data_IF_787912230632
#
_entry.id   IF_787912230632
#
_cell.length_a   1.000
_cell.length_b   1.000
_cell.length_c   1.000
_cell.angle_alpha   90.00
_cell.angle_beta   90.00
_cell.angle_gamma   90.00
#
_symmetry.space_group_name_H-M   'P 1'
#
loop_
_entity.id
_entity.type
_entity.pdbx_description
1 polymer ?
#
# COMPACT_ATOMS: atom_id res chain seq x y z
N UNK A 1 3.90 -19.73 9.87
CA UNK A 1 4.19 -18.50 10.08
C UNK A 1 3.97 -17.76 8.88
N UNK A 2 3.52 -16.26 9.03
CA UNK A 2 2.96 -15.38 7.75
C UNK A 2 4.54 -14.67 7.49
N UNK A 3 5.11 -14.43 5.79
CA UNK A 3 5.89 -13.72 5.92
C UNK A 3 5.87 -12.17 5.99
N UNK A 4 6.79 -11.92 7.04
CA UNK A 4 6.83 -10.17 7.34
C UNK A 4 6.81 -8.68 5.64
N UNK A 5 7.47 -9.95 4.71
CA UNK A 5 8.01 -9.33 3.89
C UNK A 5 7.30 -9.78 2.29
N UNK A 6 7.21 -9.08 1.31
CA UNK A 6 6.78 -9.76 -0.05
C UNK A 6 7.77 -8.28 -1.29
N UNK A 7 8.59 -8.55 -1.93
CA UNK A 7 9.12 -8.01 -2.60
C UNK A 7 8.91 -7.99 -3.84
N UNK A 8 7.90 -7.39 -4.91
CA UNK A 8 7.59 -7.65 -5.74
C UNK A 8 8.56 -6.85 -7.39
N UNK A 9 9.21 -7.72 -8.15
CA UNK A 9 10.33 -7.48 -8.76
C UNK A 9 9.70 -7.64 -9.92
N UNK A 10 10.17 -7.05 -11.12
CA UNK A 10 9.73 -7.34 -12.92
C UNK A 10 9.77 -5.78 -13.52
N UNK A 11 9.90 -6.15 -14.98
CA UNK A 11 9.93 -4.79 -15.64
C UNK A 11 8.97 -3.85 -15.38
N UNK A 12 9.06 -2.73 -16.10
CA UNK A 12 8.25 -1.66 -16.36
C UNK A 12 7.48 -2.13 -17.28
N UNK A 13 5.79 -1.45 -16.81
CA UNK A 13 4.38 -2.13 -17.14
C UNK A 13 4.40 -3.28 -17.05
N UNK A 14 4.99 -3.94 -16.57
CA UNK A 14 4.43 -5.24 -16.02
C UNK A 14 2.96 -5.50 -14.70
N UNK A 15 2.89 -4.67 -14.54
CA UNK A 15 1.73 -4.73 -13.59
C UNK A 15 2.23 -5.16 -12.17
N UNK A 16 3.16 -4.60 -11.52
CA UNK A 16 3.88 -4.53 -10.58
C UNK A 16 2.54 -3.91 -9.47
N UNK A 17 2.52 -2.99 -9.83
CA UNK A 17 1.41 -1.55 -9.36
C UNK A 17 0.23 -2.13 -8.93
N UNK A 18 -0.30 -2.87 -10.05
CA UNK A 18 -1.43 -3.59 -9.77
C UNK A 18 -2.17 -4.69 -8.86
N UNK A 19 -1.15 -4.97 -8.42
CA UNK A 19 -1.18 -6.08 -7.44
C UNK A 19 -1.23 -5.25 -6.06
N UNK A 20 -0.82 -3.99 -5.89
CA UNK A 20 -0.86 -3.32 -5.04
C UNK A 20 -1.84 -2.50 -4.64
N UNK A 21 -1.85 -2.07 -5.96
CA UNK A 21 -3.87 -1.58 -6.16
C UNK A 21 -4.93 -2.44 -5.88
N UNK A 22 -5.21 -3.65 -5.98
CA UNK A 22 -5.82 -4.61 -5.51
C UNK A 22 -6.04 -4.48 -4.40
N UNK A 23 -4.73 -4.96 -3.56
CA UNK A 23 -4.98 -5.07 -1.91
C UNK A 23 -5.62 -3.38 -1.89
N UNK A 24 -5.20 -2.11 -2.46
CA UNK A 24 -5.57 -0.93 -1.88
C UNK A 24 -7.69 -1.09 -2.04
N UNK A 25 -7.38 -1.49 -3.43
CA UNK A 25 -8.89 -1.37 -3.51
C UNK A 25 -9.63 -2.51 -2.93
N UNK A 26 -9.29 -3.50 -2.18
CA UNK A 26 -10.08 -4.17 -1.00
C UNK A 26 -10.28 -3.60 0.14
N UNK A 27 -9.09 -2.81 0.60
CA UNK A 27 -9.23 -2.08 2.00
C UNK A 27 -10.50 -1.21 1.72
N UNK A 28 -10.22 -0.49 0.48
CA UNK A 28 -11.12 1.09 0.67
C UNK A 28 -12.53 0.62 0.17
N UNK A 29 -12.79 -0.69 -0.30
CA UNK A 29 -14.33 -0.99 -0.55
C UNK A 29 -14.43 -1.69 0.51
N UNK A 30 -14.05 -2.15 1.74
CA UNK A 30 -14.72 -2.82 2.98
C UNK A 30 -14.91 -1.56 3.30
N UNK A 31 -13.34 -0.66 3.63
CA UNK A 31 -14.20 0.56 4.63
C UNK A 31 -15.22 1.33 4.36
N UNK A 32 -15.23 1.81 2.92
CA UNK A 32 -16.10 2.99 2.45
C UNK A 32 -17.27 2.56 2.02
N UNK A 33 -17.97 1.06 1.36
CA UNK A 33 -18.63 0.69 0.38
C UNK A 33 -19.85 1.31 0.91
N UNK A 34 -20.28 0.81 2.08
CA UNK A 34 -21.68 1.38 2.47
C UNK A 34 -22.09 2.62 2.69
N UNK A 35 -21.01 3.51 3.54
CA UNK A 35 -20.77 4.47 4.35
C UNK A 35 -21.07 5.96 3.18
N UNK A 36 -20.56 5.95 1.87
CA UNK A 36 -20.04 7.02 0.64
C UNK A 36 -20.54 6.64 -0.19
N UNK A 37 -21.11 5.58 -1.00
CA UNK A 37 -21.76 4.99 -2.14
C UNK A 37 -23.46 5.57 -2.13
N UNK A 38 -24.11 6.11 -2.62
CA UNK A 38 -25.45 5.71 -2.94
C UNK A 38 -25.91 4.77 -3.63
N UNK A 39 -26.90 4.34 -3.84
CA UNK A 39 -27.17 2.56 -4.79
C UNK A 39 -26.93 3.20 -6.31
N UNK A 40 -26.61 4.62 -6.95
CA UNK A 40 -26.78 4.82 -8.08
C UNK A 40 -24.97 5.22 -8.39
N UNK A 41 -23.80 4.84 -7.95
CA UNK A 41 -23.04 5.00 -7.92
C UNK A 41 -22.20 3.77 -8.33
N UNK A 42 -21.20 3.16 -9.35
CA UNK A 42 -20.42 2.42 -9.89
C UNK A 42 -19.57 1.94 -8.83
N UNK A 43 -19.07 0.66 -8.56
CA UNK A 43 -18.00 0.68 -8.43
C UNK A 43 -16.55 0.72 -8.91
N UNK A 44 -15.87 1.20 -8.43
CA UNK A 44 -14.94 1.82 -9.19
C UNK A 44 -13.45 0.89 -9.13
N UNK A 45 -14.06 -0.35 -9.50
CA UNK A 45 -13.34 -1.54 -10.36
C UNK A 45 -12.90 -1.43 -11.93
N UNK A 46 -11.83 -1.47 -12.09
CA UNK A 46 -10.87 -1.38 -13.30
C UNK A 46 -11.12 -2.86 -14.08
N UNK A 47 -11.90 -3.55 -14.75
CA UNK A 47 -11.69 -4.72 -15.61
C UNK A 47 -10.47 -4.63 -16.34
N UNK A 48 -10.09 -5.65 -16.28
CA UNK A 48 -8.82 -6.30 -18.00
C UNK A 48 -9.46 -5.99 -18.80
N UNK A 49 -8.98 -4.69 -19.51
CA UNK A 49 -9.40 -3.90 -20.52
C UNK A 49 -8.76 -4.73 -22.18
N UNK A 50 -8.15 -5.64 -22.10
CA UNK A 50 -6.90 -6.27 -23.08
C UNK A 50 -7.64 -7.55 -23.72
N UNK A 51 -8.74 -7.58 -23.09
CA UNK A 51 -9.07 -8.99 -23.37
C UNK A 51 -10.71 -8.78 -23.61
N UNK A 52 -11.28 -8.98 -24.70
CA UNK A 52 -12.54 -8.55 -24.75
C UNK A 52 -13.50 -9.76 -24.50
N UNK A 53 -12.90 -10.81 -24.27
CA UNK A 53 -14.12 -11.98 -23.13
C UNK A 53 -14.28 -11.79 -21.51
N UNK A 54 -13.00 -10.78 -21.33
CA UNK A 54 -13.10 -10.23 -19.55
C UNK A 54 -14.35 -8.77 -19.37
N UNK A 55 -15.04 -8.77 -20.77
CA UNK A 55 -15.96 -7.75 -20.90
C UNK A 55 -16.98 -8.27 -20.17
N UNK A 56 -17.54 -7.85 -19.31
CA UNK A 56 -18.56 -7.90 -18.30
C UNK A 56 -18.71 -9.23 -17.46
N UNK A 57 -17.09 -9.55 -17.50
CA UNK A 57 -16.52 -10.61 -16.34
C UNK A 57 -16.82 -9.78 -14.94
N UNK A 58 -16.71 -10.73 -13.76
CA UNK A 58 -16.35 -9.64 -12.49
C UNK A 58 -15.17 -10.20 -12.37
N UNK A 59 -14.36 -8.70 -11.59
CA UNK A 59 -13.12 -8.97 -11.05
C UNK A 59 -12.97 -9.66 -9.19
N UNK A 60 -12.37 -10.68 -9.45
CA UNK A 60 -12.54 -11.53 -8.07
C UNK A 60 -11.25 -11.44 -7.84
N UNK A 61 -11.38 -11.56 -6.07
CA UNK A 61 -10.75 -10.88 -5.11
C UNK A 61 -10.68 -11.74 -4.21
N UNK A 62 -9.27 -12.50 -2.98
CA UNK A 62 -9.21 -13.47 -2.29
C UNK A 62 -8.17 -13.02 -1.31
N UNK A 63 -8.28 -12.86 0.05
CA UNK A 63 -8.11 -12.26 0.78
C UNK A 63 -7.96 -13.26 2.05
N UNK A 64 -6.43 -13.36 2.55
CA UNK A 64 -6.51 -14.14 3.29
C UNK A 64 -5.68 -13.91 4.56
N UNK A 65 -6.17 -13.46 5.76
CA UNK A 65 -5.55 -12.57 6.65
C UNK A 65 -5.72 -13.72 8.48
N UNK A 66 -5.30 -13.16 9.24
CA UNK A 66 -5.48 -12.83 10.59
C UNK A 66 -5.97 -11.54 11.45
N UNK A 67 -7.00 -11.60 11.85
CA UNK A 67 -7.75 -10.38 12.50
C UNK A 67 -7.51 -10.08 14.05
N UNK A 68 -7.91 -9.45 14.46
CA UNK A 68 -7.29 -8.70 15.86
C UNK A 68 -7.71 -9.97 16.65
N UNK A 69 -8.73 -10.55 16.74
CA UNK A 69 -9.45 -11.71 17.65
C UNK A 69 -8.30 -13.01 17.65
N UNK A 70 -7.13 -13.01 16.64
CA UNK A 70 -6.04 -13.87 16.63
C UNK A 70 -6.81 -15.19 15.42
N UNK A 71 -7.87 -14.93 14.54
CA UNK A 71 -8.42 -15.93 14.34
C UNK A 71 -7.79 -16.06 12.99
N UNK A 72 -7.88 -16.67 11.76
CA UNK A 72 -7.53 -16.89 10.14
C UNK A 72 -9.08 -16.55 9.72
N UNK A 73 -8.48 -15.39 8.80
CA UNK A 73 -10.03 -15.58 7.84
C UNK A 73 -9.66 -15.98 6.44
N UNK A 74 -10.74 -16.09 5.91
CA UNK A 74 -10.59 -15.99 3.94
C UNK A 74 -12.00 -15.56 3.53
N UNK A 75 -11.48 -13.79 2.63
CA UNK A 75 -12.84 -13.57 2.43
C UNK A 75 -12.43 -13.41 1.40
N UNK A 76 -13.46 -13.95 0.16
CA UNK A 76 -13.25 -13.59 -1.18
C UNK A 76 -14.87 -13.08 -1.38
N UNK A 77 -14.74 -11.84 -2.73
CA UNK A 77 -15.97 -11.44 -3.51
C UNK A 77 -15.33 -11.58 -5.12
N UNK A 78 -16.54 -11.15 -5.62
CA UNK A 78 -16.90 -10.86 -7.22
C UNK A 78 -17.34 -9.22 -7.60
N UNK A 79 -16.90 -9.03 -8.47
CA UNK A 79 -17.37 -7.37 -8.87
C UNK A 79 -17.45 -7.42 -10.21
N UNK A 80 -18.73 -6.56 -10.46
CA UNK A 80 -18.62 -5.66 -11.72
C UNK A 80 -18.85 -4.35 -11.12
N UNK A 81 -18.66 -3.14 -11.94
CA UNK A 81 -18.82 -1.64 -11.79
C UNK A 81 -20.23 -1.46 -11.42
N UNK A 82 -21.21 -2.39 -11.08
CA UNK A 82 -22.47 -2.65 -11.12
C UNK A 82 -23.26 -3.30 -10.10
N UNK A 83 -22.31 -4.23 -9.54
CA UNK A 83 -23.03 -4.54 -8.26
C UNK A 83 -21.82 -6.01 -7.82
N UNK A 84 -22.00 -6.33 -6.65
CA UNK A 84 -21.44 -7.49 -5.75
C UNK A 84 -22.00 -8.37 -6.72
N UNK A 85 -20.87 -9.57 -6.83
CA UNK A 85 -21.81 -11.07 -7.61
C UNK A 85 -21.95 -11.91 -7.04
N UNK A 86 -20.54 -11.82 -5.75
CA UNK A 86 -20.51 -12.72 -5.15
C UNK A 86 -19.88 -12.51 -3.69
N UNK A 87 -19.94 -12.91 -2.01
CA UNK A 87 -19.08 -12.45 -1.68
C UNK A 87 -19.13 -13.65 -0.69
N UNK A 88 -18.23 -14.27 0.37
CA UNK A 88 -17.74 -15.03 0.80
C UNK A 88 -16.73 -14.68 1.63
N UNK A 89 -17.31 -15.24 3.53
CA UNK A 89 -16.55 -14.61 4.68
C UNK A 89 -15.89 -16.08 5.40
N UNK A 90 -15.32 -16.91 5.25
CA UNK A 90 -14.96 -18.25 6.12
C UNK A 90 -13.82 -17.71 7.28
N UNK A 91 -14.41 -18.09 8.39
CA UNK A 91 -13.19 -18.42 9.92
C UNK A 91 -12.65 -19.73 10.05
N UNK A 92 -11.78 -19.81 10.29
CA UNK A 92 -10.99 -20.87 11.13
C UNK A 92 -11.04 -20.87 12.95
N UNK A 93 -11.86 -21.48 13.73
CA UNK A 93 -11.95 -21.68 14.86
C UNK A 93 -10.70 -22.95 14.84
N UNK A 94 -10.78 -23.64 13.99
CA UNK A 94 -10.01 -24.85 14.18
C UNK A 94 -9.52 -25.24 12.69
N UNK A 95 -8.45 -26.06 12.52
CA UNK A 95 -8.23 -26.49 11.18
C UNK A 95 -8.96 -26.81 9.80
N UNK A 96 -10.35 -26.54 10.69
CA UNK A 96 -11.47 -27.07 9.83
C UNK A 96 -12.44 -25.24 9.40
N UNK A 97 -12.60 -25.24 7.99
CA UNK A 97 -13.23 -23.63 7.61
C UNK A 97 -14.65 -23.61 8.30
N UNK A 98 -15.09 -22.28 8.83
CA UNK A 98 -16.67 -22.19 9.45
C UNK A 98 -16.96 -21.12 8.01
N UNK A 99 -18.03 -20.89 6.75
CA UNK A 99 -18.23 -20.29 6.74
C UNK A 99 -19.21 -19.34 7.33
N UNK A 100 -19.26 -18.19 7.50
CA UNK A 100 -20.19 -17.45 8.20
C UNK A 100 -21.24 -16.83 7.13
N UNK A 101 -21.22 -16.71 5.92
CA UNK A 101 -22.11 -16.37 5.17
C UNK A 101 -21.71 -16.80 3.80
N UNK A 102 -22.35 -16.20 2.84
CA UNK A 102 -22.52 -16.90 1.35
C UNK A 102 -23.14 -16.15 0.86
N UNK A 103 -23.00 -14.62 -0.16
CA UNK A 103 -24.18 -13.88 -0.80
C UNK A 103 -23.76 -14.50 -2.59
N UNK A 104 -24.90 -14.54 -3.17
CA UNK A 104 -24.49 -14.46 -4.43
C UNK A 104 -25.69 -13.39 -5.32
N UNK A 105 -25.45 -12.97 -6.59
CA UNK A 105 -26.03 -12.19 -7.19
C UNK A 105 -26.70 -12.90 -8.56
N UNK A 106 -28.17 -13.53 -9.35
CA UNK A 106 -28.23 -14.35 -10.12
C UNK A 106 -29.14 -13.22 -10.78
N UNK A 107 -28.58 -12.76 -12.04
CA UNK A 107 -29.64 -11.37 -13.10
C UNK A 107 -30.29 -10.30 -11.84
N UNK A 108 -29.40 -9.87 -11.21
CA UNK A 108 -29.72 -8.77 -10.27
C UNK A 108 -30.31 -9.28 -9.12
N UNK A 109 -30.74 -10.24 -9.12
CA UNK A 109 -31.90 -10.56 -7.49
C UNK A 109 -30.25 -11.45 -6.57
N UNK A 110 -30.68 -10.42 -5.81
CA UNK A 110 -29.43 -10.97 -4.46
C UNK A 110 -29.34 -11.99 -3.32
N UNK A 111 -29.21 -12.81 -3.06
CA UNK A 111 -29.42 -13.76 -1.96
C UNK A 111 -28.39 -13.68 -1.62
N UNK A 112 -28.45 -13.83 0.22
CA UNK A 112 -27.48 -14.31 1.46
C UNK A 112 -27.92 -15.51 2.16
N UNK A 113 -26.70 -16.50 2.28
CA UNK A 113 -27.13 -17.59 3.52
C UNK A 113 -25.61 -17.18 4.48
N UNK A 114 -26.46 -17.78 5.62
CA UNK A 114 -26.08 -17.23 6.86
C UNK A 114 -25.33 -18.97 7.29
N UNK A 115 -24.47 -18.90 8.31
CA UNK A 115 -24.19 -20.01 9.09
C UNK A 115 -24.85 -19.54 10.20
N UNK A 116 -25.60 -20.78 11.15
CA UNK A 116 -25.93 -20.90 12.54
C UNK A 116 -25.04 -20.41 13.27
N UNK A 117 -23.61 -20.23 13.40
CA UNK A 117 -22.34 -19.79 13.88
C UNK A 117 -22.48 -18.43 14.36
N UNK A 118 -22.47 -17.81 12.61
CA UNK A 118 -22.97 -16.27 12.57
C UNK A 118 -23.97 -15.80 13.76
N UNK A 119 -24.23 -15.09 15.29
CA UNK A 119 -24.83 -14.49 15.87
C UNK A 119 -25.48 -12.98 15.17
N UNK A 120 -26.11 -12.68 16.05
CA UNK A 120 -26.63 -10.59 15.83
C UNK A 120 -27.61 -10.84 15.03
N UNK A 121 -27.47 -9.37 14.34
CA UNK A 121 -28.67 -8.79 13.82
C UNK A 121 -28.56 -9.30 12.10
N UNK A 122 -28.09 -9.89 11.79
CA UNK A 122 -27.34 -10.22 10.38
C UNK A 122 -29.02 -10.32 9.12
N UNK A 123 -30.09 -10.19 9.45
CA UNK A 123 -31.12 -10.03 8.58
C UNK A 123 -31.25 -8.70 8.59
N UNK A 124 -31.29 -7.70 9.49
CA UNK A 124 -31.64 -6.47 9.65
C UNK A 124 -30.17 -5.58 8.71
N UNK A 125 -29.19 -6.22 9.03
CA UNK A 125 -27.82 -5.97 8.11
C UNK A 125 -27.64 -6.36 7.02
N UNK A 126 -28.41 -7.21 6.49
CA UNK A 126 -28.87 -7.89 5.16
C UNK A 126 -30.17 -6.86 4.11
N UNK A 127 -30.83 -6.55 5.37
CA UNK A 127 -31.60 -5.58 4.40
C UNK A 127 -31.49 -3.77 4.21
N UNK A 128 -30.70 -3.74 5.08
CA UNK A 128 -29.68 -2.39 4.12
C UNK A 128 -28.37 -2.61 3.33
N UNK A 129 -28.11 -3.78 3.59
CA UNK A 129 -26.82 -4.05 2.30
C UNK A 129 -27.08 -3.54 0.63
N UNK A 130 -27.02 -2.95 -0.34
CA UNK A 130 -27.36 -2.84 -1.18
C UNK A 130 -26.40 -3.58 -2.32
N UNK A 131 -26.51 -3.53 -3.79
CA UNK A 131 -26.42 -4.37 -4.65
C UNK A 131 -24.81 -4.17 -4.89
N UNK A 132 -24.46 -3.13 -4.77
CA UNK A 132 -23.13 -2.11 -5.26
C UNK A 132 -22.23 -2.42 -3.76
N UNK A 133 -22.62 -2.56 -2.61
CA UNK A 133 -21.86 -2.57 -1.49
C UNK A 133 -21.48 -4.03 -0.69
N UNK A 134 -20.64 -4.09 -0.14
CA UNK A 134 -20.19 -5.28 0.99
C UNK A 134 -21.23 -5.58 2.46
N UNK A 135 -21.71 -6.84 2.04
CA UNK A 135 -22.32 -7.13 3.49
C UNK A 135 -21.12 -6.91 4.55
N UNK A 136 -20.09 -7.48 4.23
CA UNK A 136 -19.29 -6.78 5.46
C UNK A 136 -18.96 -5.58 5.87
N UNK A 137 -19.02 -4.19 4.45
CA UNK A 137 -18.75 -2.84 5.13
C UNK A 137 -20.66 -2.46 5.59
N UNK A 138 -21.47 -3.32 5.00
CA UNK A 138 -23.05 -3.18 5.79
C UNK A 138 -22.76 -3.81 7.38
N UNK A 139 -22.58 -4.77 7.58
CA UNK A 139 -22.19 -5.13 8.89
C UNK A 139 -21.27 -4.46 9.80
N UNK A 140 -20.79 -3.66 9.84
CA UNK A 140 -19.67 -2.52 10.82
C UNK A 140 -20.85 -1.25 10.90
N UNK A 141 -21.51 -1.16 9.82
CA UNK A 141 -22.71 0.46 9.72
C UNK A 141 -23.70 -0.45 10.27
N UNK A 142 -24.21 -1.55 10.69
CA UNK A 142 -25.02 -2.50 11.38
C UNK A 142 -25.14 -3.06 12.71
N UNK A 143 -23.77 -2.87 13.26
CA UNK A 143 -23.21 -3.32 14.45
C UNK A 143 -23.36 -4.51 14.63
N UNK A 144 -22.85 -5.24 13.30
CA UNK A 144 -23.04 -7.05 13.60
C UNK A 144 -21.40 -7.41 14.37
N UNK A 145 -21.46 -6.98 15.65
CA UNK A 145 -20.06 -7.18 16.30
C UNK A 145 -19.10 -8.58 15.99
N UNK A 146 -20.09 -9.97 15.79
CA UNK A 146 -19.24 -11.25 15.10
C UNK A 146 -18.36 -10.79 13.65
N UNK A 147 -18.44 -9.75 13.31
CA UNK A 147 -17.63 -9.70 11.92
C UNK A 147 -16.60 -8.39 12.18
N UNK A 148 -16.35 -7.65 13.04
CA UNK A 148 -15.96 -6.54 13.53
C UNK A 148 -14.10 -6.38 13.11
N UNK A 149 -13.69 -7.43 13.61
CA UNK A 149 -12.81 -7.89 13.77
C UNK A 149 -12.17 -8.03 12.07
N UNK A 150 -12.84 -9.03 11.32
CA UNK A 150 -12.58 -9.09 10.24
C UNK A 150 -12.84 -7.83 9.36
N UNK A 151 -13.64 -7.07 9.49
CA UNK A 151 -13.53 -5.53 8.97
C UNK A 151 -12.40 -4.61 9.23
N UNK A 152 -12.15 -4.53 10.63
CA UNK A 152 -11.35 -3.52 11.35
C UNK A 152 -9.82 -4.03 10.35
N UNK A 153 -9.67 -5.38 10.22
CA UNK A 153 -8.39 -5.69 9.72
C UNK A 153 -8.17 -5.17 7.58
N UNK A 154 -9.14 -5.24 7.40
CA UNK A 154 -9.66 -5.39 6.05
C UNK A 154 -9.51 -4.10 5.65
N UNK A 155 -10.47 -3.26 6.87
CA UNK A 155 -10.74 -1.91 6.41
C UNK A 155 -9.40 -0.50 6.76
N UNK A 156 -8.73 -1.12 7.87
CA UNK A 156 -7.91 -0.28 8.69
C UNK A 156 -6.26 -0.49 8.78
N UNK A 157 -6.59 -2.70 8.73
CA UNK A 157 -4.76 -3.00 8.99
C UNK A 157 -4.41 -2.86 7.37
N UNK A 158 -4.21 -2.33 6.41
CA UNK A 158 -3.56 -2.05 5.18
C UNK A 158 -3.55 -0.38 4.97
N UNK A 159 -1.63 -0.10 5.12
CA UNK A 159 -2.03 1.33 4.52
C UNK A 159 -1.18 1.41 3.46
N UNK A 160 -1.64 1.82 2.34
CA UNK A 160 -0.99 2.31 0.91
C UNK A 160 -0.32 3.80 1.24
N UNK A 161 1.10 3.29 0.84
CA UNK A 161 1.85 4.66 0.31
C UNK A 161 2.79 4.79 -0.41
N UNK A 162 2.03 6.06 -1.17
CA UNK A 162 3.08 6.04 -2.89
C UNK A 162 3.94 7.21 -2.61
N UNK A 163 4.70 6.80 -3.02
CA UNK A 163 5.96 6.96 -2.59
C UNK A 163 6.45 8.71 -3.92
N UNK A 164 5.21 8.69 -4.26
CA UNK A 164 5.00 10.40 -5.07
C UNK A 164 4.24 11.39 -4.06
N UNK A 165 3.59 10.67 -3.26
CA UNK A 165 2.38 11.47 -1.96
C UNK A 165 3.49 11.64 -0.49
N UNK A 166 4.82 12.09 -0.94
CA UNK A 166 4.99 12.72 0.60
C UNK A 166 4.38 13.40 1.16
N UNK A 167 3.78 14.72 0.83
CA UNK A 167 2.86 15.55 1.66
C UNK A 167 1.82 14.88 2.01
N UNK A 168 1.40 13.65 1.76
CA UNK A 168 0.31 12.82 2.35
C UNK A 168 1.01 12.42 4.08
N UNK A 169 1.92 12.09 4.09
CA UNK A 169 2.51 11.86 5.04
C UNK A 169 2.53 12.48 6.41
N UNK A 170 3.15 14.03 6.03
CA UNK A 170 3.53 15.32 6.47
C UNK A 170 1.85 15.42 7.77
N UNK A 171 0.70 14.93 7.15
CA UNK A 171 -0.38 15.25 7.60
C UNK A 171 -0.42 14.38 8.91
N UNK A 172 -0.22 13.31 8.81
CA UNK A 172 -0.02 12.07 9.85
C UNK A 172 1.39 12.79 11.12
N UNK A 173 2.03 13.33 10.36
CA UNK A 173 3.43 13.72 11.53
C UNK A 173 2.96 14.71 11.84
N UNK A 174 1.96 16.25 11.33
CA UNK A 174 0.87 16.85 11.86
C UNK A 174 0.35 16.61 13.19
N UNK A 175 -0.85 15.94 12.61
CA UNK A 175 -0.89 15.07 13.75
C UNK A 175 -0.50 14.47 14.99
N UNK A 176 0.42 13.88 14.51
CA UNK A 176 1.45 13.06 15.90
C UNK A 176 1.77 14.19 17.01
N UNK A 177 2.18 15.55 16.02
CA UNK A 177 2.73 16.55 17.02
C UNK A 177 1.52 17.32 17.61
N UNK A 178 0.64 17.15 17.43
CA UNK A 178 -0.83 17.80 17.75
C UNK A 178 -0.82 16.81 18.86
N UNK A 179 -0.79 15.54 18.68
CA UNK A 179 -1.69 14.31 20.05
C UNK A 179 -0.86 13.94 20.55
N UNK A 180 0.50 13.41 20.17
CA UNK A 180 1.42 12.87 20.81
C UNK A 180 3.22 13.41 20.62
N UNK A 181 3.52 14.36 21.14
CA UNK A 181 4.91 14.98 21.08
C UNK A 181 5.97 13.88 21.31
N UNK A 182 5.64 12.93 21.85
CA UNK A 182 6.86 11.65 21.99
C UNK A 182 7.04 10.97 20.83
N UNK A 183 6.23 11.16 19.94
CA UNK A 183 6.41 10.73 18.51
C UNK A 183 7.21 11.65 17.05
N UNK A 184 7.26 12.67 17.55
CA UNK A 184 8.23 13.50 16.89
C UNK A 184 9.77 13.64 17.37
N UNK A 185 9.28 13.49 18.85
CA UNK A 185 11.31 12.92 19.19
C UNK A 185 11.46 11.63 19.22
N UNK A 186 10.94 10.67 18.98
CA UNK A 186 11.25 9.49 18.36
C UNK A 186 11.44 9.36 16.54
N UNK A 187 10.98 10.30 16.10
CA UNK A 187 11.55 10.25 14.50
C UNK A 187 12.61 11.50 14.63
N UNK A 188 13.09 12.42 15.49
CA UNK A 188 14.33 12.97 15.65
C UNK A 188 15.15 12.09 15.22
N UNK A 189 15.47 11.31 16.51
CA UNK A 189 16.05 10.90 17.21
C UNK A 189 16.59 9.42 15.49
N UNK A 190 15.58 8.61 15.32
CA UNK A 190 15.68 8.14 14.10
C UNK A 190 16.14 8.85 13.14
N UNK A 191 15.93 10.02 12.36
CA UNK A 191 16.71 10.94 11.34
C UNK A 191 17.97 11.68 11.77
N UNK A 192 18.50 10.98 12.72
CA UNK A 192 19.94 11.44 13.03
C UNK A 192 20.73 10.50 13.21
N UNK A 193 20.21 8.97 13.09
CA UNK A 193 21.05 7.53 13.19
C UNK A 193 20.77 6.97 11.45
N UNK A 194 20.09 8.22 10.92
CA UNK A 194 20.39 7.74 9.60
C UNK A 194 21.28 8.17 8.93
N UNK A 195 21.63 9.65 9.60
CA UNK A 195 22.91 9.81 8.63
C UNK A 195 22.45 10.89 7.13
N UNK A 196 21.53 11.12 7.07
CA UNK A 196 20.97 12.32 6.00
C UNK A 196 21.46 13.44 6.42
N UNK A 197 22.21 13.92 7.53
CA UNK A 197 22.63 15.83 7.60
C UNK A 197 21.46 16.31 8.92
N UNK A 198 20.32 15.49 9.15
CA UNK A 198 19.44 16.03 9.95
C UNK A 198 19.28 15.99 11.42
N UNK A 199 19.50 16.43 12.27
CA UNK A 199 19.59 16.89 13.61
C UNK A 199 18.41 16.46 14.55
N UNK A 200 16.69 16.73 13.77
CA UNK A 200 16.00 16.56 14.82
C UNK A 200 14.46 17.21 13.72
N UNK A 201 13.38 17.01 14.21
CA UNK A 201 12.02 17.49 13.43
C UNK A 201 11.37 18.73 14.59
N UNK A 202 10.94 19.76 13.90
CA UNK A 202 9.73 20.06 14.75
C UNK A 202 8.68 20.24 13.85
N UNK A 203 7.05 20.33 14.21
CA UNK A 203 6.11 21.31 14.03
C UNK A 203 5.37 22.44 14.73
N UNK A 204 5.68 23.26 13.61
CA UNK A 204 5.63 24.74 13.58
C UNK A 204 4.25 25.54 13.22
N UNK A 205 3.60 26.31 13.73
CA UNK A 205 2.64 27.15 12.95
C UNK A 205 3.18 28.09 12.23
N UNK A 206 2.67 28.31 11.25
CA UNK A 206 2.94 29.26 9.81
C UNK A 206 1.87 30.30 10.28
N UNK A 207 2.62 31.36 9.62
CA UNK A 207 1.61 32.97 9.58
C UNK A 207 0.65 32.56 8.35
N UNK A 208 -0.28 32.65 8.34
CA UNK A 208 -1.14 32.69 6.92
C UNK A 208 -0.78 33.55 5.70
N UNK A 209 -0.44 33.05 4.84
CA UNK A 209 0.27 34.01 3.75
C UNK A 209 -1.08 33.86 2.15
N UNK A 210 -1.07 34.70 1.32
CA UNK A 210 -2.15 34.55 0.35
C UNK A 210 -1.78 33.00 -0.77
N UNK A 211 -0.80 32.68 -0.39
CA UNK A 211 -0.44 31.03 -1.37
C UNK A 211 -1.28 29.96 -0.72
N UNK A 212 -1.48 30.33 0.84
CA UNK A 212 -2.53 29.28 1.54
C UNK A 212 -3.97 28.91 0.80
N UNK A 213 -4.16 29.93 -0.24
CA UNK A 213 -5.49 29.88 -1.08
C UNK A 213 -5.58 28.55 -1.98
N UNK A 214 -3.94 27.79 -2.98
CA UNK A 214 -4.11 27.44 -3.45
C UNK A 214 -3.49 25.87 -2.69
N UNK A 215 -2.89 25.92 -2.14
CA UNK A 215 -2.80 24.68 -1.46
C UNK A 215 -4.28 24.55 -0.28
N UNK A 216 -5.68 25.08 -0.45
CA UNK A 216 -6.84 25.10 0.14
C UNK A 216 -7.11 23.81 -0.86
N UNK A 217 -6.92 24.11 -1.72
CA UNK A 217 -7.69 22.99 -3.10
C UNK A 217 -6.92 21.68 -2.92
N UNK A 218 -5.70 21.39 -2.62
CA UNK A 218 -4.89 20.07 -2.51
C UNK A 218 -5.52 19.62 -1.08
N UNK A 219 -5.72 20.56 0.15
CA UNK A 219 -6.29 20.34 1.39
C UNK A 219 -8.02 20.21 0.83
N UNK A 220 -8.68 19.85 -0.11
CA UNK A 220 -9.66 19.10 -0.13
C UNK A 220 -9.60 17.57 -0.68
N UNK A 221 -8.79 17.39 -1.12
CA UNK A 221 -8.61 15.91 -1.57
C UNK A 221 -8.29 15.56 -0.18
N UNK A 222 -7.28 16.34 0.41
CA UNK A 222 -6.34 14.95 1.60
C UNK A 222 -7.55 15.10 2.74
N UNK A 223 -8.67 16.65 2.87
CA UNK A 223 -9.67 15.99 3.51
C UNK A 223 -11.12 15.14 3.28
N UNK A 224 -10.58 14.77 1.84
CA UNK A 224 -11.66 13.16 1.17
C UNK A 224 -10.67 11.88 2.12
N UNK A 225 -9.56 11.95 2.07
CA UNK A 225 -8.51 10.83 2.35
C UNK A 225 -8.56 10.50 3.94
N UNK A 226 -8.77 12.12 4.65
CA UNK A 226 -8.74 11.70 6.14
C UNK A 226 -9.99 11.74 6.82
N UNK A 227 -11.11 12.32 6.03
CA UNK A 227 -12.53 12.26 6.53
C UNK A 227 -12.95 10.57 6.66
N UNK A 228 -12.10 9.55 6.39
CA UNK A 228 -12.13 8.27 6.66
C UNK A 228 -12.24 7.99 8.15
N UNK A 229 -11.25 8.25 8.39
CA UNK A 229 -11.43 7.96 10.12
C UNK A 229 -12.40 8.88 10.97
N UNK A 230 -13.36 8.03 11.56
CA UNK A 230 -14.35 8.15 12.20
C UNK A 230 -13.85 9.72 13.65
N UNK A 231 -12.84 9.80 14.17
CA UNK A 231 -12.29 10.39 14.82
C UNK A 231 -11.75 12.03 13.95
N UNK A 232 -11.40 12.08 13.09
CA UNK A 232 -11.30 13.84 12.43
C UNK A 232 -12.13 14.60 12.18
N UNK A 233 -11.67 15.50 12.90
CA UNK A 233 -12.30 16.84 13.88
C UNK A 233 -11.81 17.99 12.80
N UNK A 234 -12.85 19.03 12.89
CA UNK A 234 -12.49 20.31 12.05
C UNK A 234 -11.22 20.93 12.72
N UNK A 235 -10.59 20.58 13.94
CA UNK A 235 -9.97 21.60 14.96
C UNK A 235 -8.54 20.34 14.37
N UNK A 236 -8.66 19.22 13.42
CA UNK A 236 -7.21 18.61 12.94
C UNK A 236 -7.18 19.20 11.74
N UNK A 237 -8.04 19.53 10.61
CA UNK A 237 -8.16 20.33 9.23
C UNK A 237 -7.51 21.75 9.67
N UNK A 238 -7.66 22.78 10.89
CA UNK A 238 -7.40 23.68 11.20
C UNK A 238 -5.73 24.41 11.63
N UNK A 239 -5.36 22.79 12.14
CA UNK A 239 -4.19 22.50 12.80
C UNK A 239 -3.28 22.22 11.66
N UNK A 240 -3.36 21.12 10.66
CA UNK A 240 -2.85 21.06 9.82
C UNK A 240 -2.54 21.49 8.70
N UNK A 241 -3.31 22.99 8.33
CA UNK A 241 -3.28 24.24 7.79
C UNK A 241 -2.30 25.12 8.40
N UNK A 242 -2.50 25.18 9.37
CA UNK A 242 -1.78 26.07 10.23
C UNK A 242 -0.42 26.02 10.76
N UNK A 243 -0.04 24.65 10.39
CA UNK A 243 1.43 24.11 10.61
C UNK A 243 2.25 23.74 9.32
N UNK A 244 3.84 23.54 9.57
CA UNK A 244 4.56 23.47 9.03
C UNK A 244 5.95 22.13 9.83
N UNK A 245 6.28 21.55 8.79
CA UNK A 245 7.57 20.24 9.44
C UNK A 245 8.65 21.44 9.21
N UNK A 246 9.50 21.54 10.40
CA UNK A 246 10.71 22.09 10.03
C UNK A 246 11.80 21.18 10.04
N UNK A 247 12.88 21.04 9.90
CA UNK A 247 14.15 20.04 10.01
C UNK A 247 15.45 21.10 10.29
N UNK A 248 15.73 20.54 11.76
CA UNK A 248 17.25 21.09 12.58
C UNK A 248 18.50 20.85 11.62
N UNK A 249 18.99 21.51 10.99
CA UNK A 249 20.65 21.19 10.55
C UNK A 249 21.60 22.00 11.31
N UNK A 250 22.95 21.17 10.90
CA UNK A 250 24.16 21.75 11.70
C UNK A 250 24.78 22.98 11.00
N UNK A 251 24.76 24.32 11.96
CA UNK A 251 25.19 25.72 10.99
C UNK A 251 26.80 25.28 11.01
N UNK A 252 27.37 26.71 10.55
CA UNK A 252 28.82 26.75 11.67
C UNK A 252 28.75 27.37 12.56
N UNK A 253 28.34 27.80 13.18
CA UNK A 253 27.96 28.60 14.80
C UNK A 253 26.48 27.94 15.49
N UNK A 254 25.58 28.24 15.08
CA UNK A 254 24.11 27.43 15.72
C UNK A 254 23.44 26.79 14.61
N UNK A 255 22.76 25.79 15.16
CA UNK A 255 22.13 25.34 14.11
C UNK A 255 20.74 25.95 13.74
N UNK A 256 20.39 25.53 12.65
CA UNK A 256 19.35 26.20 11.65
C UNK A 256 18.28 25.49 10.96
N UNK A 257 17.28 26.07 11.31
CA UNK A 257 15.74 25.24 10.91
C UNK A 257 15.55 25.33 9.37
N UNK A 258 15.23 24.55 8.72
CA UNK A 258 14.54 24.76 7.36
C UNK A 258 13.31 24.22 7.11
N UNK A 259 12.26 24.99 6.95
CA UNK A 259 10.70 24.78 6.09
C UNK A 259 10.58 23.43 5.23
N UNK A 260 9.66 22.48 5.55
CA UNK A 260 9.50 21.53 4.37
C UNK A 260 9.77 21.64 2.98
N UNK A 261 9.57 22.82 2.64
CA UNK A 261 9.82 23.17 1.30
C UNK A 261 11.31 23.60 0.29
N UNK A 262 12.28 23.77 2.02
CA UNK A 262 13.54 24.02 1.52
C UNK A 262 14.71 22.63 1.48
N UNK A 263 13.85 21.52 1.95
CA UNK A 263 14.45 19.68 1.50
C UNK A 263 14.88 19.26 0.52
N UNK A 264 15.85 18.25 0.55
CA UNK A 264 15.45 17.44 -0.68
C UNK A 264 14.36 16.58 -0.02
N UNK A 265 13.81 15.95 -1.60
CA UNK A 265 13.09 15.24 -2.00
C UNK A 265 13.29 13.64 -1.05
N UNK A 266 15.09 13.15 -0.83
CA UNK A 266 15.45 12.62 0.09
C UNK A 266 15.05 12.42 1.36
N UNK A 267 15.87 13.79 1.98
CA UNK A 267 14.94 13.92 3.19
C UNK A 267 13.98 14.00 3.60
N UNK A 268 12.39 14.25 2.93
CA UNK A 268 11.36 14.09 3.13
C UNK A 268 10.81 13.03 3.02
N UNK A 269 11.17 12.34 1.79
CA UNK A 269 10.99 11.07 1.83
C UNK A 269 11.51 9.81 3.17
N UNK A 270 13.30 10.07 3.81
CA UNK A 270 13.15 9.48 5.27
C UNK A 270 12.40 9.74 5.79
N UNK A 271 11.94 10.77 6.08
CA UNK A 271 11.21 10.96 7.56
C UNK A 271 9.27 10.40 7.29
N UNK A 272 9.13 10.31 6.39
CA UNK A 272 8.11 9.95 5.54
C UNK A 272 7.68 8.71 6.07
N UNK A 273 8.86 7.88 5.48
CA UNK A 273 9.21 5.97 5.31
C UNK A 273 9.29 6.40 7.50
N UNK A 274 10.40 6.71 7.74
CA UNK A 274 10.16 6.60 9.12
C UNK A 274 9.16 6.69 10.10
N UNK A 275 8.25 7.58 9.86
CA UNK A 275 6.88 7.57 9.97
C UNK A 275 5.95 6.85 9.76
N UNK A 276 5.73 6.27 8.51
CA UNK A 276 5.24 4.67 8.34
C UNK A 276 5.64 3.70 9.04
N UNK A 277 7.26 3.75 9.13
CA UNK A 277 7.41 2.23 9.45
C UNK A 277 7.20 1.91 11.03
N UNK A 278 7.48 3.08 11.61
CA UNK A 278 6.80 3.45 13.61
C UNK A 278 5.74 2.76 13.81
N UNK A 279 4.60 3.77 12.92
CA UNK A 279 3.22 3.61 13.05
C UNK A 279 3.05 2.10 12.54
N UNK A 280 3.18 1.56 11.84
CA UNK A 280 3.22 0.07 11.02
C UNK A 280 4.35 -1.04 12.12
N UNK A 281 4.72 -0.85 13.06
CA UNK A 281 5.58 -1.92 13.59
C UNK A 281 5.46 -1.55 14.60
N UNK A 282 4.56 -0.44 15.55
CA UNK A 282 3.87 -0.07 16.47
C UNK A 282 2.23 -1.14 16.52
N UNK A 283 1.69 -1.04 15.64
CA UNK A 283 0.52 -1.14 15.41
C UNK A 283 0.15 -3.03 14.85
N UNK A 284 0.81 -3.18 14.16
CA UNK A 284 1.13 -4.49 13.52
C UNK A 284 0.49 -4.65 11.88
N UNK A 285 -0.04 -3.80 11.56
CA UNK A 285 -0.11 -2.88 10.29
C UNK A 285 0.36 -3.38 8.97
N UNK A 286 -0.40 -3.83 7.81
CA UNK A 286 0.51 -3.78 6.31
C UNK A 286 0.90 -2.56 5.61
N UNK A 287 2.09 -2.40 5.45
CA UNK A 287 2.17 -1.61 4.68
C UNK A 287 2.37 -1.83 2.80
N UNK A 288 1.70 -1.13 2.13
CA UNK A 288 2.11 -0.86 0.35
C UNK A 288 2.93 -0.08 0.03
N UNK A 289 4.20 -0.51 -0.25
CA UNK A 289 5.10 0.79 -1.22
C UNK A 289 5.38 0.58 -2.48
N UNK A 290 4.84 1.52 -3.19
CA UNK A 290 5.31 1.03 -4.65
C UNK A 290 6.45 2.04 -5.54
N UNK A 291 7.41 1.32 -5.93
CA UNK A 291 8.88 1.99 -5.85
C UNK A 291 9.87 2.64 -4.96
N UNK A 292 9.95 1.37 -4.23
CA UNK A 292 10.72 1.72 -2.75
C UNK A 292 12.04 2.78 -2.74
N UNK A 293 12.31 1.80 -3.70
CA UNK A 293 13.71 2.83 -4.10
C UNK A 293 14.16 4.19 -4.89
N UNK A 294 13.06 4.62 -5.15
CA UNK A 294 12.98 6.06 -5.86
C UNK A 294 13.70 7.26 -5.34
N UNK A 295 13.29 7.12 -3.71
CA UNK A 295 13.48 8.23 -2.74
C UNK A 295 14.72 7.91 -2.10
N UNK A 296 14.97 6.74 -1.90
CA UNK A 296 15.99 6.52 -0.70
C UNK A 296 17.64 5.85 -1.17
N UNK A 297 18.42 6.05 -0.54
CA UNK A 297 19.47 5.58 -0.69
C UNK A 297 19.38 3.82 -0.50
N UNK A 298 20.51 3.16 -1.53
CA UNK A 298 20.40 1.57 -1.32
C UNK A 298 21.15 1.26 -0.03
N UNK A 299 21.42 2.06 0.64
CA UNK A 299 21.73 1.65 1.86
C UNK A 299 20.82 1.75 2.94
N UNK A 300 19.94 2.80 3.50
CA UNK A 300 18.62 3.07 3.98
C UNK A 300 17.55 2.47 3.61
N UNK A 301 17.69 1.81 2.39
CA UNK A 301 16.40 1.04 2.01
C UNK A 301 17.18 -0.73 2.53
N UNK A 302 17.87 -0.77 2.34
CA UNK A 302 18.24 -2.45 3.09
C UNK A 302 18.33 -2.03 4.34
N UNK A 303 18.40 -1.19 5.56
CA UNK A 303 18.10 -0.78 7.13
C UNK A 303 16.65 -0.55 7.07
N UNK A 304 15.96 -0.11 6.36
CA UNK A 304 14.48 -0.17 6.57
C UNK A 304 13.92 -1.71 6.21
N UNK A 305 14.10 -2.01 5.17
CA UNK A 305 13.57 -3.74 4.95
C UNK A 305 13.98 -4.11 6.20
N UNK A 306 15.28 -4.49 6.67
CA UNK A 306 15.50 -5.46 8.04
C UNK A 306 14.68 -5.05 8.81
N UNK A 307 13.99 -4.02 9.21
CA UNK A 307 13.15 -3.59 10.44
C UNK A 307 11.87 -4.49 10.52
N UNK A 308 11.40 -4.63 9.38
CA UNK A 308 10.33 -5.75 9.06
C UNK A 308 10.87 -7.32 9.22
N UNK A 309 11.99 -7.43 9.07
CA UNK A 309 12.72 -8.78 9.16
C UNK A 309 12.94 -9.37 10.34
N UNK A 310 13.84 -8.48 11.67
CA UNK A 310 14.18 -8.77 12.41
C UNK A 310 12.80 -8.84 13.58
N UNK A 311 13.06 -9.39 14.03
CA UNK A 311 11.42 -10.17 15.65
C UNK A 311 11.67 -8.62 16.85
N UNK A 312 13.47 -8.06 16.61
CA UNK A 312 13.21 -7.15 17.33
C UNK A 312 12.69 -6.23 17.50
N UNK A 313 12.84 -5.62 16.06
CA UNK A 313 11.98 -3.95 15.85
C UNK A 313 10.71 -4.96 15.15
N UNK A 314 10.34 -5.81 15.13
CA UNK A 314 8.74 -6.15 14.33
C UNK A 314 7.95 -7.09 15.22
N UNK A 315 8.13 -7.10 17.03
CA UNK A 315 7.79 -7.79 17.58
C UNK A 315 5.79 -7.78 17.25
N UNK A 316 5.19 -7.24 16.57
CA UNK A 316 3.99 -7.55 15.98
C UNK A 316 3.43 -8.09 14.60
N UNK A 317 4.23 -8.13 13.86
CA UNK A 317 4.84 -8.92 12.82
C UNK A 317 3.94 -7.68 11.69
N UNK A 318 3.77 -6.45 11.61
CA UNK A 318 3.86 -5.97 10.87
C UNK A 318 4.35 -6.38 8.90
N UNK A 319 3.86 -5.48 8.14
CA UNK A 319 3.96 -6.66 6.85
C UNK A 319 4.51 -5.45 6.44
N UNK A 320 5.13 -5.39 5.21
CA UNK A 320 6.05 -4.96 4.08
C UNK A 320 6.07 -5.40 2.93
N UNK A 321 4.99 -4.76 2.39
CA UNK A 321 4.57 -5.34 0.71
C UNK A 321 4.69 -4.25 -0.33
N UNK A 322 6.23 -4.52 -1.18
CA UNK A 322 6.35 -3.19 -2.33
C UNK A 322 6.74 -3.54 -3.52
N UNK A 323 6.64 -2.50 -4.14
CA UNK A 323 7.88 -3.00 -5.64
C UNK A 323 8.86 -2.57 -5.56
N UNK A 324 9.86 -3.17 -6.28
CA UNK A 324 11.12 -2.90 -6.67
C UNK A 324 11.69 -3.17 -7.90
N UNK A 325 12.89 -2.20 -8.45
CA UNK A 325 13.32 -2.92 -9.30
C UNK A 325 15.10 -2.83 -9.10
N UNK A 326 15.40 -2.22 -7.83
CA UNK A 326 16.39 -2.30 -7.48
C UNK A 326 16.81 -3.68 -7.13
N UNK A 327 17.94 -4.20 -7.50
CA UNK A 327 18.39 -5.38 -7.16
C UNK A 327 19.77 -5.96 -5.67
N UNK A 328 20.06 -4.06 -5.13
CA UNK A 328 20.94 -4.53 -4.11
C UNK A 328 20.43 -5.72 -2.80
N UNK A 329 18.68 -5.42 -2.96
CA UNK A 329 18.08 -5.95 -2.00
C UNK A 329 18.51 -7.58 -1.87
N UNK A 330 18.83 -8.03 -3.01
CA UNK A 330 18.87 -9.47 -3.74
C UNK A 330 20.36 -10.00 -4.03
N UNK A 331 21.20 -9.33 -3.70
CA UNK A 331 22.07 -9.41 -4.70
C UNK A 331 23.13 -10.06 -3.66
N UNK A 332 23.28 -10.29 -2.35
CA UNK A 332 24.18 -10.68 -1.90
C UNK A 332 24.14 -12.06 -1.48
N UNK A 333 25.16 -12.87 -1.71
CA UNK A 333 25.41 -14.23 -2.24
C UNK A 333 25.30 -15.06 -0.55
N UNK A 334 26.07 -14.57 0.12
CA UNK A 334 25.51 -15.27 1.96
C UNK A 334 24.64 -14.85 2.23
N UNK A 335 23.71 -16.20 2.40
CA UNK A 335 22.34 -16.22 2.94
C UNK A 335 22.17 -15.13 3.82
N UNK A 336 23.25 -15.61 5.31
CA UNK A 336 23.27 -14.43 6.34
C UNK A 336 23.67 -13.15 5.96
N UNK A 337 23.49 -12.79 4.78
CA UNK A 337 23.97 -11.14 4.46
C UNK A 337 22.96 -10.76 3.72
N UNK A 338 22.25 -11.78 3.17
CA UNK A 338 20.46 -11.27 2.23
C UNK A 338 19.55 -10.59 3.02
N UNK A 339 18.90 -9.07 2.48
CA UNK A 339 18.08 -8.91 3.37
C UNK A 339 16.87 -9.31 2.84
N UNK A 340 16.77 -10.22 1.54
CA UNK A 340 15.13 -10.53 1.62
C UNK A 340 15.78 -12.07 1.26
N UNK A 341 14.98 -12.92 1.76
CA UNK A 341 14.89 -14.68 1.38
C UNK A 341 14.10 -14.84 -0.31
N UNK A 342 14.27 -16.08 -0.69
CA UNK A 342 13.58 -16.22 -1.86
C UNK A 342 12.34 -16.34 -1.95
N UNK A 343 12.09 -16.58 -0.82
CA UNK A 343 10.37 -16.31 -0.45
C UNK A 343 9.56 -15.50 -0.13
N UNK A 344 10.44 -14.36 0.08
CA UNK A 344 9.92 -13.33 0.15
C UNK A 344 10.25 -12.65 -1.02
N UNK A 345 11.16 -12.96 -2.32
CA UNK A 345 10.77 -12.43 -3.58
C UNK A 345 9.50 -12.92 -4.54
N UNK A 346 8.81 -11.93 -5.16
CA UNK A 346 8.11 -12.26 -6.28
C UNK A 346 8.31 -11.87 -7.70
N UNK A 347 7.99 -12.21 -8.79
CA UNK A 347 8.59 -11.98 -9.82
C UNK A 347 7.08 -11.25 -10.54
N UNK A 348 6.73 -10.62 -11.15
CA UNK A 348 5.80 -9.78 -12.31
C UNK A 348 6.11 -9.87 -13.32
N UNK A 349 5.81 -10.89 -14.01
CA UNK A 349 5.74 -10.91 -15.78
C UNK A 349 4.75 -10.78 -16.47
N UNK A 350 4.57 -10.15 -17.69
CA UNK A 350 3.47 -9.30 -18.79
C UNK A 350 3.69 -10.09 -20.31
N UNK A 351 2.52 -11.34 -20.22
CA UNK A 351 2.49 -11.74 -21.78
C UNK A 351 2.58 -11.04 -22.52
N UNK A 352 2.17 -11.73 -23.47
CA UNK A 352 2.35 -10.53 -25.10
C UNK A 352 0.38 -10.27 -25.20
N UNK A 353 -0.46 -11.21 -24.71
CA UNK A 353 -1.58 -10.91 -24.37
C UNK A 353 -1.98 -9.79 -23.56
N UNK A 354 -0.98 -9.09 -22.80
CA UNK A 354 -1.09 -7.90 -21.97
C UNK A 354 -1.71 -8.94 -20.37
N UNK A 355 -2.13 -9.68 -19.99
CA UNK A 355 -2.09 -10.55 -19.23
C UNK A 355 -0.76 -10.61 -17.77
N UNK A 356 -1.14 -10.20 -16.89
CA UNK A 356 -0.05 -10.19 -15.94
C UNK A 356 -0.04 -11.49 -14.82
N UNK A 357 1.11 -11.86 -14.70
CA UNK A 357 1.46 -13.07 -13.64
C UNK A 357 2.26 -12.69 -12.29
N UNK A 358 1.91 -12.97 -11.55
CA UNK A 358 2.73 -12.80 -10.28
C UNK A 358 3.55 -14.46 -9.52
N UNK A 359 4.12 -14.73 -9.39
CA UNK A 359 4.41 -15.81 -9.01
C UNK A 359 5.87 -15.83 -8.05
N UNK A 360 6.26 -16.67 -7.07
CA UNK A 360 7.22 -16.74 -6.42
C UNK A 360 8.24 -16.98 -6.75
N UNK A 361 9.84 -16.28 -6.25
CA UNK A 361 11.23 -16.67 -6.78
C UNK A 361 11.74 -18.28 -6.69
N UNK A 362 10.90 -18.87 -5.47
CA UNK A 362 11.45 -20.22 -5.21
C UNK A 362 10.46 -21.52 -6.64
N UNK A 363 9.74 -20.48 -6.94
CA UNK A 363 9.95 -21.82 -8.39
C UNK A 363 10.68 -22.05 -9.25
N UNK A 364 11.61 -20.86 -9.61
CA UNK A 364 13.04 -21.26 -10.06
C UNK A 364 14.10 -22.31 -9.33
N UNK A 365 13.50 -22.89 -8.26
CA UNK A 365 14.46 -23.54 -7.13
C UNK A 365 15.83 -22.93 -7.24
N UNK A 366 16.41 -21.27 -6.99
CA UNK A 366 17.62 -21.45 -6.63
C UNK A 366 18.03 -21.85 -5.67
N UNK A 367 19.82 -21.88 -5.84
CA UNK A 367 20.43 -22.24 -4.74
C UNK A 367 20.92 -21.35 -3.60
N UNK A 368 20.84 -21.97 -2.67
CA UNK A 368 21.69 -21.32 -1.03
C UNK A 368 22.34 -19.65 -1.40
N UNK A 369 23.47 -20.16 -1.95
CA UNK A 369 24.93 -19.54 -2.54
C UNK A 369 24.48 -18.69 -3.89
N UNK A 370 23.47 -18.65 -4.58
CA UNK A 370 23.17 -18.50 -5.76
C UNK A 370 23.10 -16.53 -5.62
N UNK A 371 23.91 -15.59 -6.46
CA UNK A 371 23.34 -14.11 -6.37
C UNK A 371 21.96 -14.19 -7.28
N UNK A 372 20.93 -14.13 -6.21
CA UNK A 372 19.25 -13.84 -6.73
C UNK A 372 19.53 -12.24 -8.00
N UNK A 373 20.09 -11.39 -7.37
CA UNK A 373 20.32 -9.98 -8.39
C UNK A 373 20.71 -10.32 -9.86
N UNK A 374 22.00 -10.82 -9.35
CA UNK A 374 23.16 -11.06 -10.73
C UNK A 374 21.77 -12.14 -11.40
N UNK A 375 21.21 -12.89 -11.31
CA UNK A 375 20.79 -14.06 -11.86
C UNK A 375 19.45 -13.37 -12.51
N UNK A 376 19.17 -12.41 -11.96
CA UNK A 376 17.83 -11.67 -12.83
C UNK A 376 18.06 -10.61 -13.19
N UNK A 377 19.16 -10.27 -13.26
CA UNK A 377 19.75 -9.44 -14.29
C UNK A 377 20.13 -9.75 -15.31
N UNK A 378 20.62 -11.12 -15.41
CA UNK A 378 21.10 -11.92 -16.58
C UNK A 378 19.99 -12.64 -16.94
N UNK A 379 18.34 -12.27 -17.14
CA UNK A 379 17.05 -12.64 -17.30
C UNK A 379 17.48 -14.41 -16.93
N UNK A 380 17.26 -15.07 -16.01
CA UNK A 380 17.40 -16.35 -15.25
C UNK A 380 16.12 -16.24 -15.47
N UNK A 381 15.64 -15.74 -14.76
CA UNK A 381 13.83 -16.01 -14.57
C UNK A 381 12.51 -14.96 -15.17
N UNK A 382 13.56 -14.55 -16.42
CA UNK A 382 12.69 -13.86 -17.55
C UNK A 382 11.92 -12.76 -16.94
N UNK A 383 11.67 -12.68 -16.28
CA UNK A 383 10.70 -10.84 -15.88
C UNK A 383 11.89 -9.64 -15.73
N UNK A 384 12.27 -9.44 -17.09
CA UNK A 384 13.26 -8.35 -17.84
C UNK A 384 12.46 -7.68 -18.80
N UNK A 385 13.21 -6.73 -19.23
CA UNK A 385 12.81 -5.87 -20.52
C UNK A 385 14.11 -5.80 -21.45
N UNK A 386 13.43 -6.18 -22.99
CA UNK A 386 14.29 -6.24 -23.44
C UNK A 386 14.58 -5.13 -24.63
N UNK A 387 15.16 -4.12 -24.28
CA UNK A 387 15.16 -2.68 -25.17
C UNK A 387 15.80 -3.21 -26.48
N UNK A 388 15.22 -2.78 -27.41
CA UNK A 388 16.07 -2.40 -28.69
C UNK A 388 15.88 -1.18 -29.47
N UNK A 389 15.93 -0.53 -28.34
CA UNK A 389 15.14 1.60 -28.79
C UNK A 389 16.98 1.92 -29.83
N UNK A 390 17.97 1.68 -28.92
CA UNK A 390 19.60 2.45 -29.53
C UNK A 390 19.24 2.37 -30.74
N UNK A 391 19.21 0.89 -31.32
CA UNK A 391 19.52 0.89 -32.56
C UNK A 391 18.18 1.94 -34.08
N UNK A 392 17.45 2.00 -33.32
CA UNK A 392 16.01 2.40 -33.77
C UNK A 392 16.38 4.28 -33.64
N UNK A 393 16.95 4.97 -32.68
CA UNK A 393 17.01 6.12 -32.38
C UNK A 393 18.21 6.60 -33.50
N UNK A 394 19.83 5.79 -33.79
CA UNK A 394 20.10 5.68 -34.53
C UNK A 394 20.02 5.82 -36.00
N UNK A 395 18.99 5.39 -36.37
CA UNK A 395 18.61 5.31 -37.77
C UNK A 395 17.65 6.49 -38.38
N UNK A 396 16.68 7.15 -36.78
CA UNK A 396 16.14 8.18 -36.84
C UNK A 396 17.03 9.53 -36.99
N UNK A 397 18.09 9.46 -36.10
CA UNK A 397 18.67 10.86 -36.01
C UNK A 397 19.54 10.69 -37.36
N UNK A 398 19.77 10.16 -38.00
CA UNK A 398 20.66 9.48 -39.42
C UNK A 398 20.27 10.19 -40.26
N UNK A 399 18.68 9.65 -40.29
CA UNK A 399 17.55 10.19 -41.56
C UNK A 399 17.13 11.51 -41.04
N UNK A 400 17.40 12.04 -40.58
CA UNK A 400 16.52 13.54 -40.20
C UNK A 400 18.06 14.16 -40.49
N UNK A 401 19.35 13.64 -40.57
CA UNK A 401 20.62 14.51 -41.37
C UNK A 401 20.64 14.68 -42.66
N UNK A 402 19.94 13.80 -43.54
CA UNK A 402 19.89 13.44 -44.79
C UNK A 402 18.83 14.31 -45.88
N UNK A 403 17.49 14.95 -44.56
CA UNK A 403 16.82 16.06 -45.21
C UNK A 403 17.28 17.54 -45.25
N UNK A 404 18.39 17.56 -44.18
CA UNK A 404 18.91 18.86 -44.58
C UNK A 404 19.82 19.44 -45.60
N UNK A 405 20.28 18.37 -46.28
CA UNK A 405 21.11 18.58 -47.30
C UNK A 405 20.66 18.64 -48.61
N UNK A 406 19.00 18.50 -49.15
CA UNK A 406 18.40 18.89 -50.46
C UNK A 406 18.00 19.98 -50.18
#
# INVERSE_FOLDING_TARGET
MVSTIAAVYGPNASGKTCFLDALKFVSNFVRVGLRERDASRSIPVEPFLLDSSSDGQPSEFLVEFIAGDGLRYVFSFGVTRREVVYEELVVYYSSQPTKLYVRSSNGGEQSIKFATALKGQKKQVWAITRSNALFLSAASVGGLDPLKDAYVELAYGIELYDAADYPGEFYNIKLMAKNNRSGIDELSELLRYADIGVLGIDVRRVAASEEDAEKTMMGVEVVERVKSSDDFELSDLKWIMGTDVYFLHRGSGENVWFSSSHESDGTVAALSFFSLALHALKSGSTILVDEMERSLHPILLKEYVRLFVDPRTNPNQAQLFFTSHDTALISDSSPDERVLQRDQVWLCDKAESGKTSLFPLTDYSPKDRENLGRNYMNGIYHALPNPRFHERFAELVSSSSNSKNE
#
